data_IF_214996912210
#
_entry.id   IF_214996912210
#
_cell.length_a   1.000
_cell.length_b   1.000
_cell.length_c   1.000
_cell.angle_alpha   90.00
_cell.angle_beta   90.00
_cell.angle_gamma   90.00
#
_symmetry.space_group_name_H-M   'P 1'
#
loop_
_entity.id
_entity.type
_entity.pdbx_description
1 polymer ?
#
# COMPACT_ATOMS: atom_id res chain seq x y z
N UNK A 1 13.51 0.64 -3.25
CA UNK A 1 12.19 0.31 -4.07
C UNK A 1 10.89 0.92 -3.45
N UNK A 2 10.12 2.10 -4.19
CA UNK A 2 9.10 2.58 -3.32
C UNK A 2 7.92 1.81 -4.72
N UNK A 3 7.02 0.85 -4.21
CA UNK A 3 6.03 0.48 -4.55
C UNK A 3 3.93 0.96 -4.59
N UNK A 4 4.01 1.72 -5.60
CA UNK A 4 2.86 2.49 -5.39
C UNK A 4 1.90 1.92 -6.22
N UNK A 5 1.93 0.88 -6.43
CA UNK A 5 1.04 0.50 -8.02
C UNK A 5 -0.56 -0.15 -7.03
N UNK A 6 -1.13 0.38 -8.13
CA UNK A 6 -3.08 0.21 -7.71
C UNK A 6 -3.47 -0.11 -8.59
N UNK A 7 -4.25 -1.11 -8.79
CA UNK A 7 -5.54 -1.50 -9.64
C UNK A 7 -6.80 -1.74 -9.06
N UNK A 8 -7.94 -1.24 -9.70
CA UNK A 8 -9.08 -1.21 -9.27
C UNK A 8 -10.28 -1.58 -10.03
N UNK A 9 -11.04 -2.65 -10.30
CA UNK A 9 -11.89 -3.08 -10.84
C UNK A 9 -13.41 -3.21 -10.86
N UNK A 10 -13.56 -2.13 -9.46
CA UNK A 10 -15.34 -2.12 -9.34
C UNK A 10 -15.87 -3.09 -9.14
N UNK A 11 -15.34 -4.39 -8.43
CA UNK A 11 -15.79 -5.23 -8.44
C UNK A 11 -16.69 -5.38 -7.03
N UNK A 12 -17.94 -5.99 -6.58
CA UNK A 12 -18.73 -6.41 -5.05
C UNK A 12 -18.07 -7.95 -5.08
N UNK A 13 -18.53 -8.01 -3.88
CA UNK A 13 -18.54 -9.36 -3.47
C UNK A 13 -19.49 -10.55 -4.08
N UNK A 14 -20.34 -9.76 -4.99
CA UNK A 14 -21.72 -10.54 -5.28
C UNK A 14 -21.55 -10.64 -7.09
N UNK A 15 -20.61 -9.69 -8.07
CA UNK A 15 -20.49 -9.92 -9.10
C UNK A 15 -18.89 -9.77 -9.25
N UNK A 16 -17.99 -10.49 -8.25
CA UNK A 16 -16.28 -10.93 -8.61
C UNK A 16 -16.45 -12.06 -8.97
N UNK A 17 -15.63 -12.07 -10.06
CA UNK A 17 -14.89 -13.31 -10.90
C UNK A 17 -13.32 -13.92 -11.06
N UNK A 18 -12.99 -15.04 -10.73
CA UNK A 18 -11.66 -15.60 -10.23
C UNK A 18 -10.85 -15.00 -11.49
N UNK A 19 -11.00 -14.39 -12.59
CA UNK A 19 -10.66 -13.57 -13.29
C UNK A 19 -10.07 -12.41 -13.25
N UNK A 20 -10.70 -11.78 -12.91
CA UNK A 20 -10.66 -10.04 -12.08
C UNK A 20 -9.79 -10.04 -10.71
N UNK A 21 -10.35 -11.10 -9.57
CA UNK A 21 -9.17 -11.19 -8.64
C UNK A 21 -8.22 -11.94 -8.25
N UNK A 22 -7.37 -12.76 -9.95
CA UNK A 22 -6.16 -13.05 -10.20
C UNK A 22 -5.93 -11.68 -10.94
N UNK A 23 -6.18 -11.17 -11.60
CA UNK A 23 -5.77 -9.94 -12.10
C UNK A 23 -5.39 -8.59 -10.98
N UNK A 24 -6.35 -8.83 -10.00
CA UNK A 24 -6.09 -7.74 -8.91
C UNK A 24 -4.76 -8.31 -7.98
N UNK A 25 -4.87 -9.19 -7.60
CA UNK A 25 -4.18 -10.21 -6.88
C UNK A 25 -2.18 -9.89 -7.86
N UNK A 26 -2.54 -10.23 -8.97
CA UNK A 26 -1.51 -10.34 -9.98
C UNK A 26 -0.72 -8.72 -9.91
N UNK A 27 -1.37 -7.84 -10.26
CA UNK A 27 -0.80 -6.44 -10.46
C UNK A 27 -0.59 -5.91 -8.57
N UNK A 28 -1.90 -5.95 -7.92
CA UNK A 28 -1.13 -5.19 -6.68
C UNK A 28 -0.23 -5.98 -5.89
N UNK A 29 -0.35 -7.41 -5.79
CA UNK A 29 0.65 -7.73 -4.83
C UNK A 29 2.04 -8.71 -5.48
N UNK A 30 1.29 -9.39 -6.21
CA UNK A 30 2.20 -10.73 -6.97
C UNK A 30 3.49 -9.58 -7.71
N UNK A 31 3.11 -9.24 -8.26
CA UNK A 31 4.27 -8.08 -9.03
C UNK A 31 5.14 -7.10 -7.92
N UNK A 32 5.01 -6.66 -7.18
CA UNK A 32 5.43 -5.82 -5.96
C UNK A 32 6.51 -7.09 -5.43
N UNK A 33 5.85 -8.19 -5.31
CA UNK A 33 6.64 -9.76 -4.25
C UNK A 33 7.56 -9.97 -5.58
N UNK A 34 7.85 -10.06 -6.33
CA UNK A 34 8.43 -10.42 -7.88
C UNK A 34 9.95 -9.37 -7.70
N UNK A 35 8.94 -7.88 -7.78
CA UNK A 35 10.29 -6.88 -7.50
C UNK A 35 11.14 -7.03 -6.50
N UNK A 36 10.59 -7.46 -5.38
CA UNK A 36 11.16 -7.06 -3.81
C UNK A 36 12.20 -8.65 -4.70
N UNK A 37 11.87 -9.54 -4.46
CA UNK A 37 12.39 -10.65 -4.65
C UNK A 37 14.15 -10.46 -5.53
N UNK A 38 13.64 -10.17 -6.69
CA UNK A 38 14.60 -9.66 -7.81
C UNK A 38 15.67 -8.73 -6.74
N UNK A 39 15.17 -8.10 -6.23
CA UNK A 39 16.24 -6.52 -6.08
C UNK A 39 16.97 -7.36 -4.69
N UNK A 40 16.55 -8.09 -4.11
CA UNK A 40 17.07 -8.47 -2.40
C UNK A 40 18.50 -8.65 -2.54
N UNK A 41 18.52 -9.19 -3.24
CA UNK A 41 20.15 -10.02 -3.24
C UNK A 41 21.23 -8.86 -3.56
N UNK A 42 21.23 -7.81 -5.17
CA UNK A 42 21.46 -6.87 -4.86
C UNK A 42 21.78 -6.08 -3.31
N UNK A 43 20.60 -5.59 -2.56
CA UNK A 43 20.60 -4.75 -1.69
C UNK A 43 21.55 -5.55 -0.56
N UNK A 44 21.07 -7.06 -0.07
CA UNK A 44 21.99 -7.37 0.35
C UNK A 44 23.77 -7.91 0.45
N UNK A 45 24.32 -7.70 -1.13
CA UNK A 45 25.66 -7.60 -1.15
C UNK A 45 25.72 -5.64 -0.84
N UNK A 46 25.07 -4.99 -1.20
CA UNK A 46 24.84 -3.65 -0.76
C UNK A 46 25.12 -2.92 0.62
N UNK A 47 24.41 -4.07 1.57
CA UNK A 47 24.58 -3.77 2.53
C UNK A 47 23.60 -2.40 2.89
N UNK A 48 22.36 -2.36 1.69
CA UNK A 48 21.67 -1.38 1.82
C UNK A 48 20.54 -1.48 1.02
N UNK A 49 19.24 -0.96 1.47
CA UNK A 49 17.99 -1.15 1.13
C UNK A 49 17.08 -0.35 1.60
N UNK A 50 16.02 0.08 1.03
CA UNK A 50 14.78 0.65 1.26
C UNK A 50 13.70 0.32 0.28
N UNK A 51 12.62 -0.45 0.92
CA UNK A 51 11.59 -0.98 0.56
C UNK A 51 10.13 -0.10 1.42
N UNK A 52 9.68 0.33 0.74
CA UNK A 52 7.91 0.57 1.01
C UNK A 52 7.25 0.50 -0.38
N UNK A 53 6.22 -0.57 0.83
CA UNK A 53 4.96 -1.50 0.07
C UNK A 53 4.47 -0.45 0.22
N UNK A 54 2.44 -0.61 0.10
CA UNK A 54 1.61 0.00 0.09
C UNK A 54 0.10 -1.14 -0.10
N UNK A 55 -0.66 -0.90 1.03
CA UNK A 55 -1.94 -1.49 1.42
C UNK A 55 -2.41 -0.13 1.15
N UNK A 56 -4.08 -0.01 1.79
CA UNK A 56 -4.94 0.45 1.84
C UNK A 56 -5.41 0.79 3.08
N UNK A 57 -6.18 1.99 3.50
CA UNK A 57 -6.61 2.09 4.85
C UNK A 57 -8.08 1.03 4.93
N UNK A 58 -8.58 1.42 3.29
CA UNK A 58 -9.84 0.19 3.39
C UNK A 58 -10.07 -0.78 3.50
N UNK A 59 -8.62 -1.43 3.73
CA UNK A 59 -8.74 -2.90 4.35
C UNK A 59 -9.18 -2.86 5.68
N UNK A 60 -8.91 -2.24 6.30
CA UNK A 60 -9.68 -2.20 7.92
C UNK A 60 -10.94 -1.95 8.24
N UNK A 61 -11.51 -1.82 6.90
CA UNK A 61 -13.20 -1.52 6.85
C UNK A 61 -13.66 -2.41 6.20
N UNK A 62 -12.78 -3.77 6.00
CA UNK A 62 -13.51 -4.99 4.61
C UNK A 62 -13.38 -4.21 3.00
N UNK A 63 -13.25 -3.08 2.66
CA UNK A 63 -13.08 -2.26 1.50
C UNK A 63 -14.20 -1.78 1.52
N UNK A 64 -14.30 -1.23 0.51
CA UNK A 64 -15.66 -0.50 -0.07
C UNK A 64 -16.86 -1.36 -1.00
N UNK A 65 -17.85 -1.09 -0.86
CA UNK A 65 -19.14 -2.16 -1.89
C UNK A 65 -18.41 -2.54 -3.33
N UNK A 66 -17.47 -1.30 -3.75
CA UNK A 66 -17.32 -1.86 -4.84
C UNK A 66 -15.43 -2.00 -4.81
N UNK A 67 -14.84 -2.54 -3.94
CA UNK A 67 -13.44 -2.70 -3.88
C UNK A 67 -12.91 -3.85 -3.58
N UNK A 68 -13.93 -4.90 -3.67
CA UNK A 68 -13.76 -6.40 -2.91
C UNK A 68 -12.69 -7.12 -3.49
N UNK A 69 -12.04 -6.68 -4.75
CA UNK A 69 -10.94 -7.64 -4.90
C UNK A 69 -9.86 -6.73 -4.79
N UNK A 70 -9.71 -5.49 -4.79
CA UNK A 70 -8.52 -4.44 -4.40
C UNK A 70 -8.33 -4.41 -2.82
N UNK A 71 -9.46 -4.39 -1.88
CA UNK A 71 -9.06 -4.70 -0.73
C UNK A 71 -8.22 -5.99 -0.12
N UNK A 72 -8.97 -7.16 -1.02
CA UNK A 72 -7.66 -8.71 -0.66
C UNK A 72 -6.43 -8.57 -1.50
N UNK A 73 -6.49 -7.73 -2.27
CA UNK A 73 -5.05 -7.65 -2.89
C UNK A 73 -4.18 -6.78 -1.77
N UNK A 74 -4.92 -5.82 -1.37
CA UNK A 74 -4.15 -4.98 -0.69
C UNK A 74 -4.20 -5.48 0.69
N UNK A 75 -4.58 -5.86 1.23
CA UNK A 75 -4.35 -6.73 2.62
C UNK A 75 -3.09 -8.07 2.37
N UNK A 76 -2.86 -8.45 1.61
CA UNK A 76 -1.92 -9.18 1.10
C UNK A 76 -0.52 -8.83 1.20
N UNK A 77 -0.40 -7.60 0.81
CA UNK A 77 0.73 -6.23 1.17
C UNK A 77 0.91 -6.40 2.29
N UNK A 78 0.30 -6.51 3.79
CA UNK A 78 0.43 -6.51 4.94
C UNK A 78 1.10 -7.56 5.67
N UNK A 79 1.41 -8.67 4.91
CA UNK A 79 2.18 -9.53 5.44
C UNK A 79 3.59 -9.10 5.38
N UNK A 80 4.75 -9.25 6.11
CA UNK A 80 5.65 -9.05 6.52
C UNK A 80 6.16 -10.74 6.26
N UNK A 81 7.01 -11.28 5.85
CA UNK A 81 7.50 -12.47 5.83
C UNK A 81 8.61 -12.38 7.21
N UNK A 82 9.51 -13.68 7.35
CA UNK A 82 10.82 -14.09 8.34
C UNK A 82 11.62 -13.67 7.31
N UNK A 83 11.44 -13.99 6.42
CA UNK A 83 12.64 -14.13 5.01
C UNK A 83 12.75 -12.76 5.20
N UNK A 84 12.00 -11.63 4.82
CA UNK A 84 12.14 -10.16 4.41
C UNK A 84 13.29 -9.93 6.52
N UNK A 85 12.60 -10.30 7.19
CA UNK A 85 12.84 -9.49 8.43
C UNK A 85 14.39 -9.88 8.64
N UNK A 86 14.61 -11.22 8.51
CA UNK A 86 16.59 -11.94 8.25
C UNK A 86 17.30 -10.70 7.44
N UNK A 87 17.05 -10.04 6.46
CA UNK A 87 17.62 -9.15 6.06
C UNK A 87 18.18 -7.89 6.59
N UNK A 88 17.08 -7.24 7.22
CA UNK A 88 17.31 -5.76 8.31
C UNK A 88 18.62 -6.10 9.25
N UNK A 89 19.45 -6.80 9.35
CA UNK A 89 21.01 -7.03 10.37
C UNK A 89 21.52 -6.44 8.51
N UNK A 90 21.03 -6.71 7.34
CA UNK A 90 21.97 -5.82 6.15
C UNK A 90 21.92 -4.19 5.74
N UNK A 91 21.15 -3.74 7.23
CA UNK A 91 21.06 -2.25 6.63
C UNK A 91 19.62 -2.08 5.64
N UNK A 92 18.76 -3.44 5.43
CA UNK A 92 17.71 -3.36 4.72
C UNK A 92 16.38 -2.93 5.65
N UNK A 93 15.70 -2.41 4.92
CA UNK A 93 14.36 -1.64 5.50
C UNK A 93 13.26 -1.75 4.66
N UNK A 94 11.87 -2.36 5.52
CA UNK A 94 11.03 -2.60 4.68
C UNK A 94 10.00 -2.41 5.67
N UNK A 95 8.94 -1.67 4.94
CA UNK A 95 7.61 -0.95 5.83
C UNK A 95 6.73 -1.22 4.82
N UNK A 96 5.26 -1.42 5.41
CA UNK A 96 4.57 -1.17 4.96
C UNK A 96 3.34 0.21 5.00
N UNK A 97 3.06 0.93 3.95
CA UNK A 97 1.93 1.69 4.22
C UNK A 97 0.92 1.58 4.08
N UNK A 98 -0.48 1.98 4.98
CA UNK A 98 -1.81 1.94 4.92
C UNK A 98 -2.02 3.31 4.45
N UNK A 99 -2.41 3.30 3.39
CA UNK A 99 -2.49 4.61 2.97
C UNK A 99 -3.91 5.26 2.50
N UNK A 100 -4.71 6.20 3.68
CA UNK A 100 -5.81 6.61 3.42
C UNK A 100 -6.31 7.33 1.88
N UNK A 101 -7.57 7.77 2.06
CA UNK A 101 -7.93 8.66 0.63
C UNK A 101 -7.04 9.90 0.41
N UNK A 102 -6.42 9.71 -0.67
CA UNK A 102 -5.70 10.39 -1.36
C UNK A 102 -6.24 11.31 -2.50
N UNK A 103 -5.65 12.58 -2.99
CA UNK A 103 -6.33 12.86 -3.94
C UNK A 103 -5.50 12.76 -5.43
N UNK A 104 -6.19 11.65 -5.54
CA UNK A 104 -5.65 10.90 -7.27
C UNK A 104 -6.45 10.24 -8.35
N UNK A 105 -6.43 9.81 -9.04
CA UNK A 105 -7.26 9.44 -10.77
C UNK A 105 -8.35 8.06 -9.90
N UNK A 106 -7.73 7.43 -9.10
CA UNK A 106 -7.80 5.90 -9.11
C UNK A 106 -9.60 6.36 -8.38
N UNK A 107 -9.36 7.54 -7.41
CA UNK A 107 -10.74 7.37 -6.66
C UNK A 107 -11.97 7.62 -7.77
N UNK A 108 -11.57 8.60 -9.08
CA UNK A 108 -12.57 8.60 -10.07
C UNK A 108 -13.47 7.67 -10.08
N UNK A 109 -12.57 6.39 -10.39
CA UNK A 109 -13.20 5.39 -11.21
C UNK A 109 -13.86 4.58 -9.75
N UNK A 110 -13.61 4.60 -8.33
CA UNK A 110 -14.55 4.23 -7.35
C UNK A 110 -16.07 5.18 -6.77
N UNK A 111 -15.74 6.50 -6.61
CA UNK A 111 -16.23 7.56 -6.57
C UNK A 111 -17.26 8.40 -7.24
N UNK A 112 -17.87 8.44 -8.14
CA UNK A 112 -18.43 9.09 -9.37
C UNK A 112 -19.56 9.82 -8.78
N UNK A 113 -19.82 9.88 -7.53
CA UNK A 113 -20.96 11.05 -6.74
C UNK A 113 -20.41 11.01 -5.22
N UNK A 114 -19.90 10.37 -4.51
CA UNK A 114 -19.48 10.14 -3.18
C UNK A 114 -18.55 10.94 -2.18
N UNK A 115 -17.40 11.38 -3.15
CA UNK A 115 -16.28 12.09 -2.91
C UNK A 115 -16.24 12.69 -1.55
N UNK A 116 -17.18 13.58 -1.46
CA UNK A 116 -17.71 14.41 -0.19
C UNK A 116 -18.06 14.11 0.94
N UNK A 117 -19.27 12.83 0.98
CA UNK A 117 -19.12 11.79 1.86
C UNK A 117 -18.31 11.22 2.73
N UNK A 118 -17.29 10.49 1.26
CA UNK A 118 -16.21 9.82 2.35
C UNK A 118 -15.54 10.85 2.79
N UNK A 119 -14.97 11.87 2.70
CA UNK A 119 -14.08 13.09 3.25
C UNK A 119 -14.72 13.02 4.38
N UNK A 120 -16.03 13.38 4.71
CA UNK A 120 -16.68 13.20 5.95
C UNK A 120 -16.38 12.14 7.13
N UNK A 121 -16.19 11.27 6.71
CA UNK A 121 -16.08 10.12 8.00
C UNK A 121 -14.41 10.22 8.21
N UNK A 122 -13.48 11.04 7.12
CA UNK A 122 -12.05 11.14 8.21
C UNK A 122 -11.93 11.90 9.03
N UNK A 123 -11.46 11.35 10.05
CA UNK A 123 -11.46 12.64 11.67
C UNK A 123 -10.55 13.90 10.71
N UNK A 124 -10.42 13.63 10.19
CA UNK A 124 -9.25 15.11 9.88
C UNK A 124 -9.69 16.33 8.74
N UNK A 125 -11.24 15.60 8.42
CA UNK A 125 -12.73 15.80 7.48
C UNK A 125 -11.74 16.68 6.05
N UNK A 126 -10.49 15.60 5.74
CA UNK A 126 -9.84 16.65 4.78
C UNK A 126 -9.03 15.00 3.38
N UNK A 127 -8.79 15.24 2.77
CA UNK A 127 -7.91 13.92 1.74
C UNK A 127 -6.55 14.39 2.03
N UNK A 128 -5.47 13.52 2.28
CA UNK A 128 -4.45 13.85 1.96
C UNK A 128 -4.18 13.92 0.33
N UNK A 129 -2.95 15.15 0.04
CA UNK A 129 -2.57 15.64 -1.29
C UNK A 129 -1.56 14.23 -1.52
N UNK A 130 -1.03 14.40 -2.48
CA UNK A 130 0.15 12.95 -3.58
C UNK A 130 1.37 12.89 -2.52
N UNK A 131 1.38 14.79 -2.20
CA UNK A 131 2.89 15.77 -1.80
C UNK A 131 2.96 14.80 0.00
N UNK A 132 1.53 15.10 0.70
CA UNK A 132 1.89 14.42 2.31
C UNK A 132 2.49 13.21 2.05
N UNK A 133 2.12 12.16 1.20
CA UNK A 133 2.37 10.95 1.11
C UNK A 133 3.86 10.74 0.62
N UNK A 134 4.17 11.78 -0.26
CA UNK A 134 5.54 11.44 -0.84
C UNK A 134 6.31 11.71 0.30
N UNK A 135 6.24 13.26 1.07
CA UNK A 135 7.12 13.74 1.91
C UNK A 135 7.31 12.31 3.05
N UNK A 136 6.57 11.89 3.36
CA UNK A 136 6.68 10.96 4.57
C UNK A 136 7.31 9.44 3.61
N UNK A 137 6.93 9.27 2.66
CA UNK A 137 7.89 7.97 1.95
C UNK A 137 9.39 8.78 2.42
N UNK A 138 9.45 9.72 1.75
CA UNK A 138 11.21 10.51 1.24
C UNK A 138 11.94 10.18 3.02
N UNK A 139 10.57 10.64 3.88
CA UNK A 139 11.47 10.31 5.45
C UNK A 139 11.75 9.08 5.33
N UNK A 140 10.94 8.20 5.03
CA UNK A 140 11.28 6.67 5.67
C UNK A 140 12.37 6.00 4.83
N UNK A 141 12.71 6.73 3.63
CA UNK A 141 13.71 6.04 2.75
C UNK A 141 15.10 6.97 2.98
N UNK A 142 15.19 8.27 3.25
CA UNK A 142 16.53 8.65 4.09
C UNK A 142 17.01 7.98 4.59
N UNK A 143 18.62 8.88 5.49
CA UNK A 143 19.07 8.56 6.03
C UNK A 143 18.69 8.99 7.83
N UNK A 144 17.55 10.04 8.01
CA UNK A 144 17.17 10.18 9.18
C UNK A 144 16.10 9.24 10.00
N UNK A 145 15.56 8.00 8.60
CA UNK A 145 15.38 6.74 9.40
C UNK A 145 16.25 5.78 9.65
N UNK A 146 16.31 5.86 10.92
CA UNK A 146 17.40 4.98 11.37
C UNK A 146 16.94 3.68 12.14
N UNK A 147 15.32 3.73 12.25
CA UNK A 147 15.04 2.67 13.20
C UNK A 147 13.51 2.28 12.71
N UNK A 148 12.31 2.37 11.94
CA UNK A 148 11.46 2.19 11.42
C UNK A 148 11.61 1.46 10.56
N UNK A 149 11.49 -0.13 10.82
CA UNK A 149 11.33 -0.92 10.06
C UNK A 149 10.81 -2.52 10.53
N UNK A 150 10.21 -3.15 9.65
CA UNK A 150 9.01 -4.06 9.97
C UNK A 150 7.81 -3.49 10.05
N UNK A 151 7.18 -2.23 9.50
CA UNK A 151 6.01 -1.88 10.16
C UNK A 151 5.11 -1.68 9.24
N UNK A 152 4.24 -1.57 9.27
CA UNK A 152 2.32 -1.25 8.70
C UNK A 152 2.13 -0.24 9.57
N UNK A 153 2.43 1.17 8.73
CA UNK A 153 1.94 2.62 8.97
C UNK A 153 1.01 2.99 8.42
N UNK A 154 -0.07 3.55 8.74
CA UNK A 154 -1.13 4.39 8.69
C UNK A 154 -0.81 5.76 8.41
N UNK A 155 -1.13 6.08 7.50
CA UNK A 155 -0.96 7.66 6.65
C UNK A 155 -2.67 7.85 6.14
N UNK A 156 -3.29 8.27 7.05
CA UNK A 156 -4.97 8.22 7.05
C UNK A 156 -5.71 9.67 7.33
N UNK A 157 -5.24 10.47 7.83
CA UNK A 157 -5.62 11.29 8.67
C UNK A 157 -6.87 10.85 9.90
N UNK A 158 -6.67 9.69 10.28
CA UNK A 158 -6.80 9.33 11.71
C UNK A 158 -7.78 8.26 11.73
N UNK A 159 -8.06 7.80 10.42
CA UNK A 159 -9.08 6.58 9.98
C UNK A 159 -8.19 4.94 10.58
#
# INVERSE_FOLDING_TARGET
IINLIGYIDNNTFKNFTIEKMHQSLKINSILPWIIIRMSMQHMRNKKWGKIINTSSIGVDYGGGINSFNYSISKYVNEFIPIEIKKHFKFNIFYNVLKIGITETKIHNKIYNKSLKKRIKLVPMKKIAKPIDIANYIDFLISDLNKFINGQIIKISGGE
#
